data_IF_093358538810
#
_entry.id   IF_093358538810
#
_cell.length_a   1.000
_cell.length_b   1.000
_cell.length_c   1.000
_cell.angle_alpha   90.00
_cell.angle_beta   90.00
_cell.angle_gamma   90.00
#
_symmetry.space_group_name_H-M   'P 1'
#
loop_
_entity.id
_entity.type
_entity.pdbx_description
1 polymer ?
#
# COMPACT_ATOMS: atom_id res chain seq x y z
N UNK A 1 -5.91 -3.31 9.24
CA UNK A 1 -6.79 -3.26 10.42
C UNK A 1 -5.72 -3.32 11.42
N UNK A 2 -5.67 -4.69 12.38
CA UNK A 2 -4.80 -5.27 13.43
C UNK A 2 -3.60 -3.75 13.40
N UNK A 3 -2.71 -4.16 12.42
CA UNK A 3 -1.43 -3.68 12.36
C UNK A 3 -1.51 -2.17 12.20
N UNK A 4 -2.84 -1.69 11.40
CA UNK A 4 -2.63 -0.37 11.56
C UNK A 4 -2.90 0.54 13.18
N UNK A 5 -3.91 -0.52 13.45
CA UNK A 5 -4.52 0.03 15.26
C UNK A 5 -3.17 0.06 15.85
N UNK A 6 -2.56 -0.93 15.79
CA UNK A 6 -0.98 -1.20 16.89
C UNK A 6 -0.63 0.22 16.19
N UNK A 7 0.02 -0.10 15.03
CA UNK A 7 0.76 1.29 14.60
C UNK A 7 0.48 2.38 15.43
N UNK A 8 -0.53 3.21 15.02
CA UNK A 8 -1.49 4.42 15.22
C UNK A 8 -1.13 4.57 17.22
N UNK A 9 -1.25 3.18 17.92
CA UNK A 9 -1.42 3.51 18.91
C UNK A 9 0.50 3.39 20.02
N UNK A 10 0.94 2.84 19.39
CA UNK A 10 2.58 2.69 19.41
C UNK A 10 3.25 3.93 18.86
N UNK A 11 2.81 4.50 17.67
CA UNK A 11 3.76 5.07 17.37
C UNK A 11 5.28 4.98 16.57
N UNK A 12 6.36 5.45 17.11
CA UNK A 12 7.71 5.39 16.43
C UNK A 12 7.93 3.88 17.28
N UNK A 13 7.27 3.30 18.06
CA UNK A 13 7.55 1.78 18.75
C UNK A 13 7.48 0.55 17.92
N UNK A 14 6.58 1.02 16.96
CA UNK A 14 6.18 0.43 15.90
C UNK A 14 6.96 -0.55 14.77
N UNK A 15 7.97 0.05 14.97
CA UNK A 15 9.61 0.25 14.11
C UNK A 15 9.70 -1.73 13.54
N UNK A 16 10.09 -2.30 14.59
CA UNK A 16 10.99 -3.27 15.09
C UNK A 16 9.36 -4.22 13.92
N UNK A 17 8.48 -4.06 14.16
CA UNK A 17 6.76 -4.73 13.76
C UNK A 17 7.08 -4.37 12.61
N UNK A 18 7.21 -3.56 12.16
CA UNK A 18 6.85 -3.41 10.36
C UNK A 18 8.37 -3.87 9.70
N UNK A 19 9.16 -3.66 10.00
CA UNK A 19 10.36 -3.83 9.60
C UNK A 19 10.09 -5.42 9.45
N UNK A 20 10.07 -6.42 10.30
CA UNK A 20 9.44 -7.62 9.67
C UNK A 20 8.68 -7.91 8.86
N UNK A 21 7.65 -7.14 8.47
CA UNK A 21 6.72 -7.45 8.06
C UNK A 21 6.54 -6.73 6.38
N UNK A 22 7.28 -5.76 6.41
CA UNK A 22 7.09 -4.69 5.18
C UNK A 22 7.89 -5.28 3.50
N UNK A 23 8.68 -6.18 4.06
CA UNK A 23 8.61 -6.56 2.46
C UNK A 23 8.20 -7.66 1.82
N UNK A 24 7.37 -8.50 2.99
CA UNK A 24 6.40 -9.50 2.65
C UNK A 24 4.78 -8.65 2.19
N UNK A 25 4.46 -7.61 2.83
CA UNK A 25 3.30 -6.81 2.76
C UNK A 25 3.57 -6.44 1.52
N UNK A 26 4.52 -5.77 0.65
CA UNK A 26 4.90 -5.16 -1.07
C UNK A 26 4.54 -6.30 -1.91
N UNK A 27 5.27 -7.72 -1.44
CA UNK A 27 5.11 -8.77 -2.10
C UNK A 27 3.49 -8.73 -2.43
N UNK A 28 2.79 -9.01 -1.25
CA UNK A 28 1.34 -9.37 -0.88
C UNK A 28 0.42 -8.35 -1.94
N UNK A 29 0.97 -6.79 -1.96
CA UNK A 29 0.56 -5.95 -2.41
C UNK A 29 1.02 -6.00 -4.02
N UNK A 30 1.71 -6.78 -4.32
CA UNK A 30 2.17 -6.96 -5.98
C UNK A 30 1.16 -7.84 -6.36
N UNK A 31 0.68 -8.82 -5.45
CA UNK A 31 -0.05 -10.10 -6.17
C UNK A 31 -1.02 -9.83 -6.00
N UNK A 32 -1.41 -8.62 -5.31
CA UNK A 32 -3.12 -8.80 -5.09
C UNK A 32 -3.14 -7.59 -6.41
N UNK A 33 -2.23 -6.90 -6.77
CA UNK A 33 -2.74 -5.75 -7.84
C UNK A 33 -2.36 -6.61 -9.33
N UNK A 34 -1.58 -7.59 -9.50
CA UNK A 34 -1.37 -8.43 -10.71
C UNK A 34 -2.77 -9.30 -11.08
N UNK A 35 -3.20 -9.40 -9.37
CA UNK A 35 -5.18 -10.47 -9.58
C UNK A 35 -6.09 -9.19 -9.82
N UNK A 36 -6.05 -8.53 -9.11
CA UNK A 36 -7.07 -7.16 -9.57
C UNK A 36 -6.85 -6.80 -10.87
N UNK A 37 -6.01 -6.75 -11.42
CA UNK A 37 -5.51 -6.14 -12.98
C UNK A 37 -6.05 -7.44 -13.95
N UNK A 38 -5.44 -9.09 -13.96
CA UNK A 38 -6.32 -9.12 -14.67
C UNK A 38 -7.87 -10.13 -14.74
N UNK A 39 -8.57 -10.27 -13.04
CA UNK A 39 -9.55 -9.76 -12.88
C UNK A 39 -10.20 -8.99 -13.97
N UNK A 40 -9.79 -7.65 -13.85
CA UNK A 40 -10.46 -6.72 -14.49
C UNK A 40 -10.24 -6.81 -16.14
N UNK A 41 -9.65 -7.00 -16.68
CA UNK A 41 -9.04 -7.22 -17.85
C UNK A 41 -10.05 -8.41 -18.59
N UNK A 42 -10.56 -9.39 -17.83
CA UNK A 42 -11.10 -10.90 -18.30
C UNK A 42 -12.48 -10.67 -17.83
N UNK A 43 -12.92 -10.07 -17.01
CA UNK A 43 -14.48 -9.99 -16.60
C UNK A 43 -15.87 -8.68 -17.32
N UNK A 44 -15.16 -8.32 -17.77
CA UNK A 44 -16.10 -7.19 -19.04
C UNK A 44 -16.00 -5.77 -18.57
N UNK A 45 -16.84 -5.15 -18.97
CA UNK A 45 -16.99 -3.72 -18.63
C UNK A 45 -17.16 -3.08 -17.22
N UNK A 46 -17.77 -4.40 -16.30
CA UNK A 46 -17.90 -3.98 -14.99
C UNK A 46 -17.15 -5.36 -14.14
N UNK A 47 -16.36 -5.28 -14.68
CA UNK A 47 -15.49 -6.15 -13.48
C UNK A 47 -14.90 -5.76 -12.90
N UNK A 48 -14.32 -4.58 -12.53
CA UNK A 48 -13.66 -3.47 -11.82
C UNK A 48 -14.97 -3.11 -10.12
N UNK A 49 -16.37 -3.41 -10.68
CA UNK A 49 -17.49 -2.81 -9.80
C UNK A 49 -18.01 -4.25 -8.55
N UNK A 50 -17.07 -5.69 -9.34
CA UNK A 50 -17.52 -6.61 -8.50
C UNK A 50 -16.98 -6.84 -7.20
N UNK A 51 -18.19 -7.00 -6.45
CA UNK A 51 -17.68 -7.61 -5.03
C UNK A 51 -16.28 -8.08 -4.86
N UNK A 52 -15.76 -9.22 -5.86
CA UNK A 52 -14.38 -9.55 -5.39
C UNK A 52 -13.25 -8.61 -5.69
N UNK A 53 -13.48 -7.84 -6.96
CA UNK A 53 -12.48 -7.35 -7.44
C UNK A 53 -12.32 -6.26 -6.10
N UNK A 54 -13.50 -5.74 -5.51
CA UNK A 54 -13.77 -4.99 -4.29
C UNK A 54 -12.92 -5.13 -2.98
N UNK A 55 -12.95 -6.37 -2.96
CA UNK A 55 -12.46 -7.56 -1.70
C UNK A 55 -10.77 -7.27 -2.07
N UNK A 56 -10.27 -8.06 -3.63
CA UNK A 56 -9.12 -8.02 -3.88
C UNK A 56 -8.34 -6.68 -3.04
N UNK A 57 -9.04 -5.12 -3.88
CA UNK A 57 -8.07 -4.20 -3.73
C UNK A 57 -8.30 -3.56 -2.32
N UNK A 58 -9.22 -4.25 -1.50
CA UNK A 58 -9.26 -4.11 0.11
C UNK A 58 -8.12 -4.01 0.59
N UNK A 59 -7.16 -5.00 0.49
CA UNK A 59 -6.02 -5.72 0.65
C UNK A 59 -5.21 -4.73 0.24
N UNK A 60 -5.15 -4.44 -0.69
CA UNK A 60 -3.96 -3.18 -1.60
C UNK A 60 -4.20 -1.88 -0.71
N UNK A 61 -5.49 -1.55 -0.28
CA UNK A 61 -5.99 -0.64 0.53
C UNK A 61 -5.35 -0.42 1.77
N UNK A 62 -5.69 -1.62 2.72
CA UNK A 62 -5.01 -1.84 4.16
C UNK A 62 -3.59 -1.74 4.08
N UNK A 63 -2.73 -2.54 3.12
CA UNK A 63 -1.79 -2.62 3.24
C UNK A 63 -0.91 -1.02 2.80
N UNK A 64 -1.20 -0.14 2.03
CA UNK A 64 -0.93 1.23 1.93
C UNK A 64 -1.18 2.22 2.98
N UNK A 65 -2.53 1.92 4.07
CA UNK A 65 -2.86 2.90 5.10
C UNK A 65 -2.17 2.32 6.09
N UNK A 66 -1.80 0.89 6.24
CA UNK A 66 -0.56 0.92 7.64
C UNK A 66 0.80 1.10 7.35
N UNK A 67 1.26 1.44 6.06
CA UNK A 67 2.56 2.21 5.65
C UNK A 67 2.40 3.20 5.71
N UNK A 68 1.59 4.35 5.29
CA UNK A 68 0.94 5.82 5.84
C UNK A 68 0.88 5.91 6.95
N UNK A 69 0.00 5.07 7.91
CA UNK A 69 0.33 5.24 9.47
C UNK A 69 1.54 5.28 10.12
N UNK A 70 2.29 4.29 9.41
CA UNK A 70 3.62 4.17 10.36
C UNK A 70 4.13 5.38 10.14
N UNK A 71 4.50 6.13 8.71
CA UNK A 71 5.53 6.76 7.79
C UNK A 71 4.65 7.91 8.74
N UNK A 72 3.33 8.20 8.94
CA UNK A 72 2.69 9.64 9.73
C UNK A 72 3.39 9.95 10.77
N UNK A 73 3.60 8.32 11.89
CA UNK A 73 4.19 8.01 13.32
C UNK A 73 5.79 8.40 13.72
N UNK A 74 6.49 8.05 12.30
CA UNK A 74 7.82 7.79 12.55
C UNK A 74 8.22 8.91 12.93
N UNK A 75 9.68 8.76 13.66
CA UNK A 75 10.21 10.24 14.45
C UNK A 75 11.64 10.60 13.55
N UNK A 76 12.48 9.13 13.24
CA UNK A 76 13.29 9.26 12.62
C UNK A 76 13.56 9.20 10.78
N UNK A 77 12.88 10.17 10.13
CA UNK A 77 12.69 10.41 8.68
C UNK A 77 13.35 10.10 8.11
N UNK A 78 14.92 10.83 7.79
CA UNK A 78 15.93 10.57 7.18
C UNK A 78 16.72 9.14 6.99
N UNK A 79 16.38 8.27 8.33
CA UNK A 79 16.81 6.25 7.96
C UNK A 79 15.37 6.12 7.65
N UNK A 80 14.29 6.35 7.53
CA UNK A 80 13.30 5.76 7.22
C UNK A 80 13.28 5.97 5.77
N UNK A 81 12.98 6.73 5.34
CA UNK A 81 13.24 7.15 3.66
C UNK A 81 14.33 6.09 3.28
N UNK A 82 15.30 6.26 3.74
CA UNK A 82 16.36 5.01 2.94
C UNK A 82 16.21 4.05 2.50
N UNK A 83 15.36 3.53 4.02
CA UNK A 83 14.85 1.96 4.08
C UNK A 83 13.89 1.48 3.28
N UNK A 84 13.08 2.15 3.51
CA UNK A 84 11.63 2.12 2.93
C UNK A 84 10.72 2.39 1.66
N UNK A 85 11.63 3.62 1.46
CA UNK A 85 10.60 4.40 0.18
C UNK A 85 11.53 3.70 -0.93
N UNK A 86 12.81 3.62 -1.18
CA UNK A 86 12.98 2.86 -2.53
C UNK A 86 12.60 1.33 -2.71
N UNK A 87 12.26 0.48 -1.97
CA UNK A 87 11.39 -0.81 -2.23
C UNK A 87 9.86 -0.29 -2.43
N UNK A 88 9.39 0.66 -2.35
CA UNK A 88 8.38 0.74 -2.72
C UNK A 88 7.97 1.55 -3.92
N UNK A 89 8.46 1.87 -4.38
CA UNK A 89 8.95 2.92 -6.01
C UNK A 89 8.31 1.77 -7.02
N UNK A 90 8.89 0.84 -7.23
CA UNK A 90 7.88 0.17 -8.57
C UNK A 90 6.85 -0.74 -8.04
N UNK A 91 6.84 -1.48 -6.87
CA UNK A 91 5.65 -2.05 -6.60
C UNK A 91 3.97 -1.41 -6.43
N UNK A 92 4.28 -0.56 -5.63
CA UNK A 92 3.53 0.74 -5.58
C UNK A 92 3.19 1.70 -6.75
N UNK A 93 4.12 2.68 -7.12
CA UNK A 93 4.02 4.05 -7.93
C UNK A 93 4.55 3.11 -8.65
N UNK A 94 5.49 2.36 -9.16
CA UNK A 94 5.25 1.84 -10.59
C UNK A 94 4.15 1.04 -11.21
N UNK A 95 3.46 0.28 -10.10
CA UNK A 95 1.98 0.30 -10.08
C UNK A 95 0.79 0.27 -10.69
N UNK A 96 0.65 2.12 -10.13
CA UNK A 96 -0.32 2.87 -10.31
C UNK A 96 -0.25 3.49 -11.41
N UNK A 97 0.87 3.79 -12.07
CA UNK A 97 1.41 4.29 -13.39
C UNK A 97 0.94 3.63 -14.43
N UNK A 98 1.26 2.39 -14.41
CA UNK A 98 0.75 1.16 -15.16
C UNK A 98 -0.51 0.96 -15.05
N UNK A 99 -1.26 1.03 -13.93
CA UNK A 99 -2.43 0.42 -13.69
C UNK A 99 -3.50 1.08 -14.84
N UNK A 100 -4.51 0.75 -15.20
CA UNK A 100 -5.99 1.43 -15.21
C UNK A 100 -6.54 2.28 -15.16
N UNK A 101 -7.53 3.24 -15.31
CA UNK A 101 -8.05 4.07 -14.37
C UNK A 101 -8.68 3.30 -13.20
N UNK A 102 -9.66 2.24 -13.81
CA UNK A 102 -10.46 2.00 -12.98
C UNK A 102 -9.61 0.53 -11.57
N UNK A 103 -8.09 0.31 -11.69
CA UNK A 103 -7.77 -0.09 -11.01
C UNK A 103 -6.23 0.32 -9.99
N UNK A 104 -7.12 2.41 -10.12
CA UNK A 104 -6.02 3.06 -9.25
C UNK A 104 -6.54 3.01 -7.86
N UNK A 105 -5.80 2.91 -6.67
CA UNK A 105 -5.56 3.60 -5.61
C UNK A 105 -5.59 4.61 -5.14
N UNK A 106 -6.59 5.41 -4.47
CA UNK A 106 -5.94 6.93 -4.18
C UNK A 106 -5.30 7.10 -3.52
N UNK A 107 -5.07 6.28 -2.31
CA UNK A 107 -4.59 5.94 -1.50
C UNK A 107 -2.72 5.72 -1.59
N UNK A 108 -2.73 5.61 -2.85
CA UNK A 108 -0.80 5.36 -3.18
C UNK A 108 -0.50 7.04 -3.43
N UNK A 109 -1.87 7.97 -3.94
CA UNK A 109 -1.45 9.08 -3.51
C UNK A 109 -1.43 10.20 -2.30
N UNK A 110 -2.18 9.63 -1.20
CA UNK A 110 -2.42 9.88 0.27
C UNK A 110 -0.84 9.65 0.63
N UNK A 111 -0.67 8.06 0.20
CA UNK A 111 0.93 7.84 0.75
C UNK A 111 2.15 8.34 0.59
N UNK A 112 1.81 8.44 -0.85
CA UNK A 112 3.39 9.46 -1.01
C UNK A 112 3.17 10.99 -0.89
N UNK A 113 2.19 11.50 -0.60
CA UNK A 113 1.50 12.68 -0.11
C UNK A 113 2.77 12.97 1.70
N UNK A 114 1.98 12.46 2.55
CA UNK A 114 2.31 11.76 3.57
C UNK A 114 3.93 11.83 3.30
N UNK A 115 4.52 10.90 2.53
CA UNK A 115 6.35 11.00 2.40
C UNK A 115 6.81 12.02 1.94
N UNK A 116 6.45 12.78 1.44
CA UNK A 116 6.90 14.75 0.93
C UNK A 116 6.41 15.31 1.89
N UNK A 117 5.57 15.11 2.57
CA UNK A 117 5.52 16.83 3.84
C UNK A 117 5.78 16.20 5.05
N UNK A 118 6.22 15.90 5.16
CA UNK A 118 6.96 14.90 6.23
C UNK A 118 8.67 14.94 6.06
#
# INVERSE_FOLDING_TARGET
QTNTSVATSLGPHFFPQISLIFLDMLTVYRMYSELVSSTIAEGGPYASKSSFVKLLRSIKRETLKLIETFVDKAEDLPHLGKQFVPPMMDPILGDYARNVPDARESEVLSLFATIINK
#
